data_IF_126442446509
#
_entry.id   IF_126442446509
#
_cell.length_a   1.000
_cell.length_b   1.000
_cell.length_c   1.000
_cell.angle_alpha   90.00
_cell.angle_beta   90.00
_cell.angle_gamma   90.00
#
_symmetry.space_group_name_H-M   'P 1'
#
loop_
_entity.id
_entity.type
_entity.pdbx_description
1 polymer ?
#
# COMPACT_ATOMS: atom_id res chain seq x y z
N UNK A 1 12.98 15.23 34.36
CA UNK A 1 13.50 14.48 32.88
C UNK A 1 13.38 16.16 31.74
N UNK A 2 14.52 16.20 31.53
CA UNK A 2 14.51 17.40 30.10
C UNK A 2 14.17 16.33 28.94
N UNK A 3 13.48 17.08 27.44
CA UNK A 3 13.42 16.34 26.72
C UNK A 3 14.51 15.72 26.07
N UNK A 4 15.82 16.60 26.30
CA UNK A 4 16.86 16.19 26.22
C UNK A 4 17.63 15.05 26.43
N UNK A 5 16.86 14.88 27.59
CA UNK A 5 17.18 12.99 28.18
C UNK A 5 16.31 11.71 28.21
N UNK A 6 14.67 12.42 27.78
CA UNK A 6 14.41 11.33 27.00
C UNK A 6 14.64 10.98 25.18
N UNK A 7 15.18 12.40 24.68
CA UNK A 7 15.77 11.90 23.48
C UNK A 7 16.99 10.96 23.34
N UNK A 8 18.30 11.27 24.50
CA UNK A 8 18.71 10.50 24.72
C UNK A 8 18.56 8.90 25.22
N UNK A 9 18.21 8.81 25.84
CA UNK A 9 17.43 7.40 26.96
C UNK A 9 16.90 6.72 25.34
N UNK A 10 16.10 7.30 24.82
CA UNK A 10 15.85 6.69 23.17
C UNK A 10 16.66 5.97 22.23
N UNK A 11 17.57 7.20 22.06
CA UNK A 11 18.55 6.84 21.45
C UNK A 11 19.61 5.80 21.85
N UNK A 12 19.69 5.77 22.91
CA UNK A 12 20.82 4.70 23.41
C UNK A 12 19.57 3.26 23.12
N UNK A 13 18.65 3.78 23.64
CA UNK A 13 17.90 1.77 23.35
C UNK A 13 17.26 1.69 21.92
N UNK A 14 17.64 2.43 20.70
CA UNK A 14 17.95 2.24 19.63
C UNK A 14 18.99 2.02 19.00
N UNK A 15 20.47 2.41 19.86
CA UNK A 15 21.65 2.28 19.36
C UNK A 15 21.86 0.20 20.27
N UNK A 16 21.17 -0.07 21.02
CA UNK A 16 21.51 -1.32 21.88
C UNK A 16 20.81 -2.53 20.52
N UNK A 17 21.67 -2.81 19.89
CA UNK A 17 21.18 -4.16 18.78
C UNK A 17 20.32 -5.08 19.26
N UNK A 18 19.03 -5.45 18.99
CA UNK A 18 18.23 -6.78 19.80
C UNK A 18 18.86 -8.05 20.14
N UNK A 19 18.58 -8.76 21.21
CA UNK A 19 19.26 -9.75 21.32
C UNK A 19 19.16 -10.84 20.23
N UNK A 20 18.41 -10.58 19.41
CA UNK A 20 17.75 -11.38 18.11
C UNK A 20 18.63 -11.46 17.34
N UNK A 21 19.44 -10.54 17.01
CA UNK A 21 20.92 -10.33 16.23
C UNK A 21 21.93 -10.87 16.20
N UNK A 22 22.42 -10.79 17.63
CA UNK A 22 23.50 -11.98 17.83
C UNK A 22 23.80 -13.36 17.73
N UNK A 23 22.13 -13.66 17.77
CA UNK A 23 22.01 -15.28 17.16
C UNK A 23 21.79 -15.59 15.52
N UNK A 24 21.83 -14.57 14.98
CA UNK A 24 21.49 -14.64 13.31
C UNK A 24 22.87 -15.33 12.77
N UNK A 25 23.78 -14.82 13.12
CA UNK A 25 25.18 -15.48 12.98
C UNK A 25 25.37 -16.73 12.84
N UNK A 26 25.25 -17.27 14.20
CA UNK A 26 25.27 -18.60 14.62
C UNK A 26 24.38 -19.61 13.95
N UNK A 27 22.89 -18.89 14.03
CA UNK A 27 21.86 -19.67 13.06
C UNK A 27 22.41 -20.22 11.24
N UNK A 28 23.07 -18.83 10.87
CA UNK A 28 23.27 -18.94 9.48
C UNK A 28 24.38 -19.87 9.53
N UNK A 29 25.42 -19.87 9.83
CA UNK A 29 26.50 -21.03 10.61
C UNK A 29 26.04 -22.43 10.73
N UNK A 30 25.28 -22.81 11.35
CA UNK A 30 24.90 -23.59 11.86
C UNK A 30 23.18 -24.25 10.68
N UNK A 31 22.85 -23.75 9.65
CA UNK A 31 22.41 -23.54 8.34
C UNK A 31 23.25 -24.51 7.82
N UNK A 32 24.30 -24.10 7.08
CA UNK A 32 25.53 -24.09 6.31
C UNK A 32 25.97 -25.64 6.72
N UNK A 33 26.12 -26.05 7.77
CA UNK A 33 26.42 -27.19 8.29
C UNK A 33 25.60 -28.26 8.36
N UNK A 34 24.54 -28.37 8.15
CA UNK A 34 23.47 -29.00 8.06
C UNK A 34 22.63 -29.49 6.35
N UNK A 35 23.14 -27.98 5.59
CA UNK A 35 22.86 -28.14 3.80
C UNK A 35 24.14 -29.07 3.66
N UNK A 36 25.21 -29.14 3.93
CA UNK A 36 26.52 -30.08 3.16
C UNK A 36 25.95 -31.41 3.38
N UNK A 37 25.39 -31.81 4.06
CA UNK A 37 24.93 -33.68 3.68
C UNK A 37 23.81 -34.10 3.19
N UNK A 38 23.08 -33.25 2.50
CA UNK A 38 22.26 -33.78 1.28
C UNK A 38 22.10 -33.53 -0.03
N UNK A 39 23.07 -33.44 -1.16
CA UNK A 39 22.76 -33.14 -2.00
C UNK A 39 24.53 -33.37 -3.43
N UNK A 40 23.87 -34.45 -3.64
CA UNK A 40 25.16 -34.89 -4.77
C UNK A 40 24.61 -34.97 -5.82
N UNK A 41 24.76 -34.62 -7.28
CA UNK A 41 24.60 -34.49 -8.38
C UNK A 41 22.96 -33.94 -8.49
N UNK A 42 23.15 -32.75 -9.47
CA UNK A 42 22.68 -32.30 -10.50
C UNK A 42 22.52 -30.80 -10.53
N UNK A 43 23.14 -30.32 -12.42
CA UNK A 43 22.99 -29.30 -12.84
C UNK A 43 23.56 -27.78 -12.34
N UNK A 44 24.64 -28.00 -12.83
CA UNK A 44 25.17 -25.96 -13.13
C UNK A 44 24.35 -25.69 -13.87
N UNK A 45 23.68 -24.23 -14.34
CA UNK A 45 24.67 -23.13 -13.86
C UNK A 45 23.54 -21.66 -13.17
N UNK A 46 22.88 -22.03 -11.91
CA UNK A 46 21.90 -21.20 -11.22
C UNK A 46 22.70 -20.47 -10.00
N UNK A 47 23.94 -21.30 -10.09
CA UNK A 47 24.42 -21.29 -8.88
C UNK A 47 25.51 -19.58 -8.57
N UNK A 48 25.64 -18.86 -9.53
CA UNK A 48 26.58 -18.13 -9.80
C UNK A 48 25.98 -16.82 -8.88
N UNK A 49 25.35 -16.07 -9.37
CA UNK A 49 24.34 -14.71 -8.55
C UNK A 49 24.61 -15.12 -7.26
N UNK A 50 23.90 -16.18 -6.56
CA UNK A 50 23.89 -16.14 -5.10
C UNK A 50 25.08 -16.51 -4.67
N UNK A 51 26.09 -17.40 -5.48
CA UNK A 51 27.03 -17.23 -4.75
C UNK A 51 28.10 -15.97 -4.83
N UNK A 52 27.99 -15.56 -5.52
CA UNK A 52 28.73 -13.78 -6.15
C UNK A 52 27.74 -12.61 -4.54
N UNK A 53 26.70 -13.02 -4.26
CA UNK A 53 25.70 -12.32 -3.70
C UNK A 53 26.48 -12.79 -1.95
N UNK A 54 26.52 -13.63 -1.69
CA UNK A 54 26.84 -14.88 -0.61
C UNK A 54 28.80 -14.42 -0.34
N UNK A 55 29.53 -14.29 -1.71
CA UNK A 55 30.85 -14.38 -1.43
C UNK A 55 30.81 -12.28 -1.03
N UNK A 56 29.94 -11.84 -1.85
CA UNK A 56 30.52 -10.26 -1.39
C UNK A 56 29.61 -10.25 0.22
N UNK A 57 28.62 -10.87 1.04
CA UNK A 57 28.12 -10.26 1.91
C UNK A 57 29.05 -11.32 3.30
N UNK A 58 29.96 -11.89 2.58
CA UNK A 58 31.29 -12.47 3.27
C UNK A 58 32.83 -11.54 3.15
N UNK A 59 32.35 -10.98 1.92
CA UNK A 59 33.95 -9.91 1.98
C UNK A 59 33.43 -8.77 2.59
N UNK A 60 31.99 -8.01 2.44
CA UNK A 60 31.31 -7.28 3.91
C UNK A 60 32.26 -7.55 5.13
N UNK A 61 31.50 -8.41 5.67
CA UNK A 61 31.63 -8.87 7.23
C UNK A 61 33.28 -9.37 7.26
N UNK A 62 33.97 -10.16 6.53
CA UNK A 62 35.01 -10.49 6.64
C UNK A 62 36.41 -9.35 6.62
N UNK A 63 36.43 -8.88 5.28
CA UNK A 63 37.81 -7.34 5.54
C UNK A 63 37.03 -6.30 5.46
N UNK A 64 37.57 -5.19 6.48
CA UNK A 64 37.03 -3.83 6.82
C UNK A 64 37.35 -3.21 5.95
N UNK A 65 38.36 -3.06 4.76
CA UNK A 65 38.78 -2.64 3.87
C UNK A 65 37.72 -2.41 2.21
N UNK A 66 37.57 -3.94 2.64
CA UNK A 66 36.23 -3.88 1.54
C UNK A 66 35.04 -3.01 2.02
N UNK A 67 34.84 -3.34 3.25
CA UNK A 67 33.38 -2.97 3.74
C UNK A 67 33.41 -1.16 3.64
N UNK A 68 34.52 -0.16 3.98
CA UNK A 68 35.06 0.42 3.86
C UNK A 68 34.99 1.44 2.18
N UNK A 69 35.34 0.09 1.16
CA UNK A 69 35.05 0.70 0.11
C UNK A 69 33.33 0.32 -0.58
N UNK A 70 32.75 -0.41 0.19
CA UNK A 70 31.05 -0.60 0.27
C UNK A 70 30.67 0.34 1.06
N UNK A 71 30.82 1.37 1.84
CA UNK A 71 30.48 2.21 2.68
C UNK A 71 30.34 3.53 1.42
N UNK A 72 30.42 3.48 0.25
CA UNK A 72 29.96 4.46 -0.77
C UNK A 72 28.44 3.65 -1.60
N UNK A 73 28.09 2.04 -1.09
CA UNK A 73 27.04 1.73 -1.66
C UNK A 73 26.03 1.71 -0.28
N UNK A 74 25.41 3.12 -0.01
CA UNK A 74 23.99 3.14 1.19
C UNK A 74 22.89 1.87 0.91
N UNK A 75 23.63 0.60 0.75
CA UNK A 75 22.61 -0.32 0.23
C UNK A 75 21.71 -0.98 1.05
N UNK A 76 22.07 -0.71 2.23
CA UNK A 76 20.75 -1.14 2.89
C UNK A 76 20.10 -0.75 4.11
N UNK A 77 20.95 0.55 4.79
CA UNK A 77 20.62 1.56 5.54
C UNK A 77 19.09 2.70 4.84
N UNK A 78 18.91 3.18 3.55
CA UNK A 78 18.30 3.92 2.76
C UNK A 78 17.00 2.98 2.66
N UNK A 79 17.25 1.34 2.46
CA UNK A 79 16.15 0.96 2.09
C UNK A 79 15.53 0.05 3.48
N UNK A 80 16.33 -0.31 4.63
CA UNK A 80 15.48 -0.52 5.89
C UNK A 80 14.44 1.11 6.28
N UNK A 81 14.88 2.32 6.42
CA UNK A 81 14.12 3.61 6.13
C UNK A 81 13.03 3.35 5.04
N UNK A 82 13.32 3.16 4.42
CA UNK A 82 12.36 3.25 3.30
C UNK A 82 11.20 2.14 3.30
N UNK A 83 11.32 1.19 4.15
CA UNK A 83 10.43 -0.06 4.67
C UNK A 83 9.95 0.27 5.97
N UNK A 84 10.34 0.99 6.74
CA UNK A 84 10.16 1.17 8.14
C UNK A 84 8.72 1.03 8.56
N UNK A 85 7.37 1.19 7.59
CA UNK A 85 6.05 0.84 7.91
C UNK A 85 6.00 -0.05 7.21
N UNK A 86 6.19 -0.69 6.06
CA UNK A 86 6.03 -2.02 5.59
C UNK A 86 7.13 -3.41 6.35
N UNK A 87 6.08 -4.35 6.77
CA UNK A 87 7.04 -5.62 7.64
C UNK A 87 6.87 -6.51 6.77
N UNK A 88 5.70 -6.85 5.52
CA UNK A 88 6.53 -7.74 4.32
C UNK A 88 7.71 -7.20 3.64
N UNK A 89 7.75 -6.17 2.73
CA UNK A 89 8.48 -6.36 2.12
C UNK A 89 9.89 -5.75 3.00
N UNK A 90 10.13 -6.07 4.26
CA UNK A 90 11.21 -5.85 5.15
C UNK A 90 11.60 -7.56 5.27
N UNK A 91 10.91 -8.11 5.71
CA UNK A 91 10.79 -9.63 5.99
C UNK A 91 11.37 -10.21 4.56
N UNK A 92 10.70 -9.31 3.49
CA UNK A 92 11.55 -9.79 1.95
C UNK A 92 12.95 -9.62 1.78
N UNK A 93 13.27 -8.54 2.41
CA UNK A 93 14.68 -7.95 2.56
C UNK A 93 15.74 -8.87 3.06
N UNK A 94 14.87 -9.04 4.58
CA UNK A 94 15.86 -9.82 5.42
C UNK A 94 16.08 -11.08 4.67
N UNK A 95 15.05 -11.89 3.68
CA UNK A 95 15.12 -13.24 3.48
C UNK A 95 16.11 -13.32 2.09
N UNK A 96 16.70 -12.02 2.17
CA UNK A 96 17.50 -11.66 0.33
C UNK A 96 16.44 -12.07 -0.66
N UNK A 97 15.05 -11.57 -0.37
CA UNK A 97 14.64 -11.58 -1.41
C UNK A 97 14.02 -10.12 -2.14
N UNK A 98 15.00 -9.96 -2.75
CA UNK A 98 15.46 -8.13 -3.27
C UNK A 98 16.30 -8.22 -4.49
N UNK A 99 15.72 -8.09 -5.84
CA UNK A 99 16.51 -8.10 -7.25
C UNK A 99 17.38 -6.36 -7.51
N UNK A 100 18.76 -6.70 -7.02
CA UNK A 100 19.47 -5.48 -7.53
C UNK A 100 19.24 -5.19 -8.86
N UNK A 101 19.41 -3.99 -9.70
CA UNK A 101 18.72 -3.54 -10.86
C UNK A 101 20.62 -3.16 -10.98
N UNK A 102 20.54 -1.61 -10.64
CA UNK A 102 21.92 -0.83 -10.97
C UNK A 102 21.38 -0.08 -12.04
N UNK A 103 20.75 0.25 -12.74
CA UNK A 103 20.15 0.82 -13.84
C UNK A 103 20.48 2.61 -13.15
N UNK A 104 21.27 3.11 -14.40
CA UNK A 104 21.28 4.48 -14.13
C UNK A 104 21.28 5.21 -15.82
N UNK A 105 20.53 6.27 -15.31
CA UNK A 105 20.53 7.48 -16.43
C UNK A 105 20.38 8.92 -16.45
N UNK A 106 21.33 9.39 -16.99
CA UNK A 106 21.78 11.11 -16.36
C UNK A 106 21.24 12.07 -18.01
N UNK A 107 20.15 13.22 -17.16
CA UNK A 107 19.88 14.16 -18.46
C UNK A 107 19.92 15.44 -17.14
N UNK A 108 20.07 16.21 -17.92
CA UNK A 108 20.29 17.89 -17.81
C UNK A 108 21.17 18.17 -16.11
N UNK A 109 21.85 17.68 -16.11
CA UNK A 109 22.61 17.17 -14.78
C UNK A 109 22.11 16.35 -13.98
N UNK A 110 20.97 15.85 -14.03
CA UNK A 110 20.36 14.94 -12.41
C UNK A 110 20.38 13.54 -13.50
N UNK A 111 20.53 12.60 -12.19
CA UNK A 111 21.22 10.63 -12.34
C UNK A 111 19.67 10.43 -11.80
N UNK A 112 19.06 9.86 -12.68
CA UNK A 112 18.13 9.47 -12.38
C UNK A 112 18.48 7.51 -11.76
N UNK A 113 18.60 6.96 -10.70
CA UNK A 113 19.22 5.72 -10.28
C UNK A 113 17.53 4.51 -10.03
N UNK A 114 17.61 3.57 -10.62
CA UNK A 114 16.76 2.18 -10.43
C UNK A 114 17.91 1.46 -9.53
N UNK A 115 17.61 0.95 -8.33
CA UNK A 115 18.72 0.30 -7.50
C UNK A 115 18.22 -0.55 -7.72
N UNK A 116 17.40 -1.02 -6.71
CA UNK A 116 16.28 -2.35 -6.45
C UNK A 116 14.80 -2.50 -6.66
N UNK A 117 14.78 -3.84 -7.16
CA UNK A 117 13.39 -4.93 -7.44
C UNK A 117 12.96 -5.65 -6.38
N UNK A 118 11.62 -5.42 -5.45
CA UNK A 118 11.17 -6.55 -5.36
C UNK A 118 10.06 -7.01 -5.21
N UNK A 119 10.00 -8.06 -6.56
CA UNK A 119 8.26 -8.40 -7.35
C UNK A 119 8.17 -9.82 -6.51
N UNK A 120 6.78 -9.95 -6.80
CA UNK A 120 6.38 -11.39 -7.05
C UNK A 120 5.54 -11.51 -8.29
N UNK A 121 4.76 -12.37 -7.90
CA UNK A 121 3.50 -12.73 -9.26
C UNK A 121 2.82 -11.48 -9.35
N UNK A 122 2.31 -10.39 -8.62
CA UNK A 122 1.11 -9.73 -8.59
C UNK A 122 1.91 -8.30 -8.20
N UNK A 123 3.20 -8.02 -7.63
CA UNK A 123 3.40 -7.24 -7.38
C UNK A 123 4.57 -6.94 -7.62
N UNK A 124 5.20 -5.46 -7.79
CA UNK A 124 6.17 -4.93 -8.29
C UNK A 124 6.39 -3.58 -7.17
N UNK A 125 7.63 -3.83 -6.16
CA UNK A 125 7.69 -2.57 -5.70
C UNK A 125 9.72 -2.15 -6.07
N UNK A 126 9.32 -0.86 -6.92
CA UNK A 126 10.95 -0.35 -7.88
C UNK A 126 11.31 0.86 -6.67
N UNK A 127 12.57 0.51 -6.36
CA UNK A 127 13.53 1.38 -5.51
C UNK A 127 14.32 2.41 -6.36
N UNK A 128 14.21 3.54 -6.41
CA UNK A 128 14.97 4.61 -7.20
C UNK A 128 15.46 5.93 -6.63
N UNK A 129 16.44 6.44 -6.84
CA UNK A 129 16.96 7.96 -6.26
C UNK A 129 17.16 8.91 -7.58
N UNK A 130 16.71 9.96 -7.42
CA UNK A 130 17.71 11.49 -8.07
C UNK A 130 18.94 11.80 -7.54
N UNK A 131 20.07 12.12 -8.76
CA UNK A 131 20.80 12.58 -8.00
C UNK A 131 21.02 14.26 -8.41
N UNK A 132 21.15 15.04 -7.91
CA UNK A 132 21.22 16.62 -9.12
C UNK A 132 22.66 16.75 -9.04
N UNK A 133 23.43 17.13 -10.00
CA UNK A 133 24.78 17.41 -9.60
C UNK A 133 24.86 19.13 -8.89
N UNK A 134 23.95 19.92 -8.39
CA UNK A 134 23.93 20.92 -7.60
C UNK A 134 23.74 20.70 -6.38
N UNK A 135 22.66 19.21 -5.84
CA UNK A 135 22.59 18.88 -4.65
C UNK A 135 20.95 19.60 -4.50
N UNK A 136 20.36 20.04 -5.52
CA UNK A 136 19.13 20.61 -5.44
C UNK A 136 18.18 19.34 -4.77
N UNK A 137 17.13 19.53 -3.99
CA UNK A 137 15.69 18.96 -3.77
C UNK A 137 14.87 18.77 -5.46
N UNK A 138 14.88 17.40 -5.32
CA UNK A 138 13.71 17.55 -6.37
C UNK A 138 12.01 16.72 -6.29
N UNK A 139 10.99 16.93 -6.94
CA UNK A 139 9.86 16.68 -6.76
C UNK A 139 10.12 15.09 -7.57
N UNK A 140 9.45 13.80 -7.29
CA UNK A 140 9.23 12.77 -8.41
C UNK A 140 8.19 12.93 -9.03
N UNK A 141 8.00 12.75 -10.09
CA UNK A 141 6.68 11.54 -11.01
C UNK A 141 7.23 10.28 -11.52
N UNK A 142 6.31 9.39 -11.93
CA UNK A 142 6.27 8.66 -12.76
C UNK A 142 5.22 8.40 -13.63
N UNK A 143 5.38 7.20 -14.71
CA UNK A 143 4.11 6.47 -15.47
C UNK A 143 4.91 5.25 -15.43
N UNK A 144 4.16 4.02 -15.44
CA UNK A 144 4.45 2.64 -15.86
C UNK A 144 3.19 2.45 -16.64
N UNK A 145 3.68 2.08 -18.21
CA UNK A 145 2.83 1.23 -19.13
C UNK A 145 2.60 -0.13 -18.66
N UNK A 146 1.45 -0.19 -17.79
CA UNK A 146 1.07 -1.43 -16.89
C UNK A 146 -0.31 -1.52 -16.58
N UNK A 147 -1.41 -2.02 -18.20
CA UNK A 147 -2.25 -2.70 -18.10
C UNK A 147 -2.95 -3.40 -17.10
N UNK A 148 -4.18 -3.34 -16.64
CA UNK A 148 -4.93 -3.98 -15.42
C UNK A 148 -4.03 -4.06 -14.58
N UNK A 149 -3.07 -2.60 -13.86
CA UNK A 149 -2.46 -2.13 -12.97
C UNK A 149 -2.64 -1.07 -12.02
N UNK A 150 -2.59 -1.34 -10.88
CA UNK A 150 -2.71 -0.16 -10.05
C UNK A 150 -1.37 0.61 -9.56
N UNK A 151 -1.17 1.75 -9.52
CA UNK A 151 0.16 2.08 -8.96
C UNK A 151 -0.03 3.25 -7.91
N UNK A 152 0.90 2.90 -7.13
CA UNK A 152 1.24 4.00 -5.67
C UNK A 152 2.80 4.30 -5.92
N UNK A 153 3.16 5.78 -5.77
CA UNK A 153 4.37 6.06 -5.28
C UNK A 153 4.12 6.67 -3.71
N UNK A 154 5.09 6.28 -3.28
CA UNK A 154 5.82 7.06 -2.02
C UNK A 154 6.78 8.26 -2.44
N UNK A 155 6.30 9.27 -1.14
CA UNK A 155 7.33 10.28 -0.98
C UNK A 155 7.43 11.28 -3.06
N UNK A 156 6.55 11.53 -3.36
CA UNK A 156 6.27 12.30 -3.95
C UNK A 156 6.88 13.90 -4.14
N UNK A 157 6.41 14.14 -3.15
CA UNK A 157 7.04 15.42 -2.77
C UNK A 157 8.88 16.08 -2.70
N UNK A 158 8.82 17.23 -2.40
CA UNK A 158 9.98 17.86 -2.79
C UNK A 158 10.90 17.14 -1.89
N UNK A 159 12.05 16.15 -2.27
CA UNK A 159 12.71 15.15 -1.31
C UNK A 159 14.35 16.03 -1.45
N UNK A 160 14.83 15.51 -0.12
CA UNK A 160 16.59 15.63 -0.27
C UNK A 160 17.27 14.99 -1.71
N UNK A 161 18.22 15.60 -2.02
CA UNK A 161 19.15 14.44 -2.96
C UNK A 161 19.58 13.09 -2.34
N UNK A 162 19.59 12.53 -3.50
CA UNK A 162 19.88 11.00 -3.37
C UNK A 162 18.60 10.28 -2.38
N UNK A 163 17.79 10.64 -1.96
CA UNK A 163 16.52 10.01 -1.23
C UNK A 163 16.20 8.96 -1.74
N UNK A 164 16.04 7.39 -1.08
CA UNK A 164 15.29 6.35 -1.73
C UNK A 164 13.85 6.89 -1.86
N UNK A 165 13.39 6.85 -3.20
CA UNK A 165 11.54 6.56 -3.29
C UNK A 165 10.87 5.03 -3.31
N UNK A 166 10.07 4.83 -3.66
CA UNK A 166 9.17 3.59 -3.95
C UNK A 166 8.20 4.41 -4.74
N UNK A 167 8.08 3.32 -5.49
CA UNK A 167 7.04 2.96 -6.49
C UNK A 167 6.29 1.36 -6.13
N UNK A 168 5.19 1.11 -6.22
CA UNK A 168 4.27 -0.56 -5.72
C UNK A 168 3.41 0.09 -6.80
N UNK A 169 3.17 -1.15 -7.60
CA UNK A 169 2.58 -1.66 -8.85
C UNK A 169 1.93 -2.71 -8.35
N UNK A 170 0.72 -2.97 -8.42
CA UNK A 170 -0.12 -4.10 -8.12
C UNK A 170 -0.90 -4.71 -9.15
N UNK A 171 -0.97 -5.56 -9.93
CA UNK A 171 -1.82 -6.64 -10.94
C UNK A 171 -2.79 -6.81 -10.28
N UNK A 172 -3.99 -6.49 -10.94
CA UNK A 172 -5.21 -7.48 -10.62
C UNK A 172 -4.99 -8.90 -11.44
N UNK A 173 -4.83 -8.86 -12.67
CA UNK A 173 -3.99 -9.99 -13.67
C UNK A 173 -2.51 -10.68 -13.47
N UNK A 174 -2.26 -11.24 -14.26
CA UNK A 174 -0.93 -11.47 -14.59
C UNK A 174 0.25 -9.79 -14.92
N UNK A 175 1.35 -10.33 -14.12
CA UNK A 175 2.69 -8.84 -14.58
C UNK A 175 2.71 -9.05 -16.02
N UNK A 176 3.22 -8.25 -16.78
CA UNK A 176 3.55 -8.21 -18.12
C UNK A 176 5.34 -8.56 -17.70
N UNK A 177 5.82 -9.26 -18.95
CA UNK A 177 7.11 -9.99 -18.71
C UNK A 177 8.46 -8.70 -18.49
N UNK A 178 7.85 -7.80 -19.18
CA UNK A 178 8.78 -6.67 -19.02
C UNK A 178 7.98 -4.69 -18.52
N UNK A 179 8.52 -4.72 -17.75
CA UNK A 179 7.89 -2.92 -16.94
C UNK A 179 8.38 -1.77 -17.78
N UNK A 180 8.22 -0.72 -18.59
CA UNK A 180 8.62 0.31 -19.18
C UNK A 180 8.08 1.31 -18.47
N UNK A 181 9.23 1.66 -17.33
CA UNK A 181 9.08 3.06 -16.42
C UNK A 181 9.19 4.01 -17.00
N UNK A 182 8.63 5.40 -16.73
CA UNK A 182 9.35 6.61 -16.71
C UNK A 182 9.31 7.33 -15.87
N UNK A 183 10.48 8.11 -15.18
CA UNK A 183 10.69 8.74 -14.24
C UNK A 183 10.36 9.78 -14.65
N UNK A 184 10.11 11.29 -13.23
CA UNK A 184 10.17 12.50 -14.18
C UNK A 184 10.66 13.18 -12.80
N UNK A 185 11.70 13.69 -12.90
CA UNK A 185 12.16 14.65 -12.08
C UNK A 185 11.82 16.54 -12.35
N UNK A 186 10.91 17.13 -11.29
CA UNK A 186 10.82 18.34 -11.25
C UNK A 186 11.37 19.34 -10.36
N UNK A 187 11.57 20.33 -10.41
CA UNK A 187 11.97 21.27 -9.98
C UNK A 187 10.60 22.47 -9.43
N UNK A 188 10.74 22.75 -7.82
CA UNK A 188 9.87 23.08 -7.23
C UNK A 188 8.88 22.41 -6.61
N UNK A 189 7.89 23.15 -6.00
CA UNK A 189 6.94 22.99 -5.30
C UNK A 189 5.90 22.11 -5.96
N UNK A 190 5.24 21.18 -5.68
CA UNK A 190 3.92 20.31 -5.85
C UNK A 190 2.74 21.33 -6.78
N UNK A 191 2.74 21.47 -7.69
CA UNK A 191 1.76 22.15 -8.87
C UNK A 191 2.58 23.30 -9.90
N UNK A 192 3.97 22.70 -9.92
CA UNK A 192 4.53 23.49 -11.36
C UNK A 192 4.89 22.64 -11.78
N UNK A 193 4.38 22.89 -13.15
CA UNK A 193 5.10 21.94 -14.47
C UNK A 193 6.09 22.26 -14.53
N UNK A 194 7.77 22.61 -13.80
CA UNK A 194 8.88 22.53 -14.18
C UNK A 194 9.51 21.27 -14.29
N UNK A 195 9.61 20.80 -15.35
CA UNK A 195 9.92 19.73 -15.83
C UNK A 195 11.44 19.60 -15.83
N UNK A 196 12.41 18.97 -15.28
CA UNK A 196 13.85 18.96 -15.18
C UNK A 196 14.33 18.23 -16.10
N UNK A 197 13.90 16.93 -15.83
CA UNK A 197 14.50 15.73 -16.75
C UNK A 197 13.22 15.16 -16.75
N UNK A 198 13.25 13.61 -17.59
CA UNK A 198 12.63 12.22 -18.05
C UNK A 198 13.39 11.46 -18.44
N UNK A 199 13.41 10.13 -17.22
CA UNK A 199 13.61 8.59 -17.65
C UNK A 199 13.15 7.78 -18.32
N UNK A 200 13.70 6.98 -19.06
CA UNK A 200 12.63 6.04 -19.49
C UNK A 200 13.85 4.06 -19.25
N UNK A 201 13.38 3.65 -18.63
CA UNK A 201 13.53 2.65 -18.38
C UNK A 201 13.20 1.47 -18.83
N UNK A 202 13.36 -0.03 -18.92
CA UNK A 202 12.88 -1.00 -19.12
C UNK A 202 13.09 -2.13 -17.74
N UNK A 203 13.07 -2.68 -17.24
CA UNK A 203 12.78 -3.51 -16.25
C UNK A 203 12.40 -4.53 -16.57
N UNK A 204 13.31 -5.74 -16.23
CA UNK A 204 13.18 -7.30 -16.57
C UNK A 204 12.74 -8.03 -15.25
N UNK A 205 12.18 -8.93 -15.17
CA UNK A 205 11.91 -9.78 -13.50
C UNK A 205 12.74 -11.00 -13.55
N UNK A 206 13.55 -11.42 -13.15
CA UNK A 206 13.86 -12.71 -12.55
C UNK A 206 13.18 -13.66 -12.05
N UNK A 207 12.77 -14.53 -13.36
CA UNK A 207 11.71 -15.61 -13.32
C UNK A 207 11.74 -16.21 -11.57
N UNK A 208 12.25 -16.40 -10.93
CA UNK A 208 12.93 -17.34 -10.02
C UNK A 208 12.20 -16.29 -8.73
N UNK A 209 11.71 -14.97 -8.97
CA UNK A 209 10.96 -14.23 -7.90
C UNK A 209 9.57 -13.94 -8.15
N UNK A 210 9.18 -13.92 -9.44
CA UNK A 210 7.82 -14.35 -9.92
C UNK A 210 7.55 -15.30 -10.04
N UNK A 211 7.89 -16.56 -9.74
CA UNK A 211 7.60 -17.95 -9.96
C UNK A 211 6.90 -18.18 -8.42
N UNK A 212 6.94 -17.28 -7.72
CA UNK A 212 6.74 -17.62 -5.90
C UNK A 212 4.97 -17.42 -6.11
N UNK A 213 4.26 -18.24 -5.05
CA UNK A 213 3.00 -17.94 -4.59
C UNK A 213 2.40 -19.13 -4.04
N UNK A 214 1.15 -19.00 -3.27
CA UNK A 214 0.37 -20.26 -3.07
C UNK A 214 -1.13 -19.58 -3.12
N UNK A 215 -2.14 -20.63 -4.09
CA UNK A 215 -3.56 -19.89 -3.76
C UNK A 215 -4.10 -21.10 -3.30
N UNK A 216 -5.18 -20.74 -2.32
CA UNK A 216 -5.40 -21.46 -1.09
C UNK A 216 -7.16 -21.35 -1.30
N UNK A 217 -8.29 -22.08 -1.79
CA UNK A 217 -9.21 -22.12 -2.12
C UNK A 217 -10.46 -21.75 -0.53
N UNK A 218 -10.94 -21.65 -0.40
CA UNK A 218 -11.85 -21.43 0.84
C UNK A 218 -13.12 -21.96 0.41
N UNK A 219 -14.07 -21.05 -0.33
CA UNK A 219 -15.18 -21.25 -0.59
C UNK A 219 -16.20 -21.35 0.38
N UNK A 220 -16.24 -19.96 1.36
CA UNK A 220 -16.72 -20.39 2.60
C UNK A 220 -17.83 -18.85 2.68
N UNK A 221 -19.10 -19.56 2.39
CA UNK A 221 -19.99 -18.24 3.04
C UNK A 221 -20.22 -17.91 4.36
N UNK A 222 -20.43 -16.65 4.68
CA UNK A 222 -20.82 -16.12 5.84
C UNK A 222 -21.96 -14.63 5.48
N UNK A 223 -22.81 -14.83 6.09
CA UNK A 223 -23.68 -13.37 6.55
C UNK A 223 -23.64 -12.77 7.76
N UNK A 224 -23.78 -11.19 7.11
CA UNK A 224 -23.75 -10.13 8.21
C UNK A 224 -25.06 -9.03 7.25
N UNK A 225 -25.92 -9.02 8.70
CA UNK A 225 -27.22 -8.48 8.35
C UNK A 225 -27.70 -8.59 7.16
N UNK A 226 -27.89 -10.27 7.07
CA UNK A 226 -28.91 -10.19 5.92
C UNK A 226 -28.24 -10.19 4.17
N UNK A 227 -26.64 -10.01 4.31
CA UNK A 227 -25.44 -9.65 3.23
C UNK A 227 -25.28 -10.76 3.64
N UNK A 228 -24.90 -11.62 2.01
CA UNK A 228 -24.43 -12.80 2.04
C UNK A 228 -22.66 -12.76 0.99
N UNK A 229 -21.74 -12.80 2.10
CA UNK A 229 -20.43 -13.40 0.92
C UNK A 229 -19.79 -14.07 1.47
N UNK A 230 -19.29 -14.68 0.57
CA UNK A 230 -18.20 -15.63 -0.23
C UNK A 230 -16.40 -14.91 0.44
N UNK A 231 -15.68 -15.87 1.81
CA UNK A 231 -14.46 -16.13 0.65
C UNK A 231 -14.07 -17.00 0.09
N UNK A 232 -13.85 -16.60 -1.02
CA UNK A 232 -13.67 -17.39 -2.00
C UNK A 232 -12.27 -18.03 -2.30
N UNK A 233 -11.21 -17.42 -2.43
CA UNK A 233 -9.49 -17.69 -1.76
C UNK A 233 -8.65 -17.00 -1.04
N UNK A 234 -7.86 -17.39 -0.77
CA UNK A 234 -6.70 -16.42 -0.54
C UNK A 234 -5.40 -16.93 -1.08
N UNK A 235 -4.61 -15.67 -1.65
CA UNK A 235 -3.58 -16.02 -2.12
C UNK A 235 -2.12 -15.21 -1.54
N UNK A 236 -1.44 -16.42 -1.32
CA UNK A 236 0.09 -15.81 -0.54
C UNK A 236 0.75 -15.95 -1.29
N UNK A 237 1.77 -14.46 -1.30
CA UNK A 237 3.05 -13.71 -2.00
C UNK A 237 4.38 -13.63 -1.09
N UNK A 238 5.26 -13.22 -1.84
CA UNK A 238 6.38 -13.11 -0.96
C UNK A 238 6.31 -11.78 -0.21
N UNK A 239 5.42 -10.81 -1.06
CA UNK A 239 5.58 -9.22 -0.42
C UNK A 239 4.16 -8.45 0.16
N UNK A 240 3.21 -9.75 -0.20
CA UNK A 240 1.94 -9.58 0.18
C UNK A 240 1.06 -10.82 0.15
N UNK A 241 -0.30 -10.89 1.09
CA UNK A 241 -1.06 -11.44 0.71
C UNK A 241 -2.32 -11.01 0.60
N UNK A 242 -3.29 -12.05 0.06
CA UNK A 242 -4.56 -10.91 -0.73
C UNK A 242 -5.96 -12.44 -0.52
N UNK A 243 -6.67 -11.46 0.25
CA UNK A 243 -8.00 -11.89 0.25
C UNK A 243 -9.26 -11.69 -0.29
N UNK A 244 -9.50 -12.55 -1.44
CA UNK A 244 -10.49 -12.35 -2.32
C UNK A 244 -11.82 -12.44 -1.56
N UNK A 245 -12.99 -12.08 -1.47
CA UNK A 245 -14.52 -11.92 -1.18
C UNK A 245 -15.35 -11.57 -2.35
N UNK A 246 -16.18 -12.56 -2.34
CA UNK A 246 -17.19 -12.36 -3.73
C UNK A 246 -18.78 -12.03 -2.88
N UNK A 247 -18.87 -11.01 -3.69
CA UNK A 247 -20.54 -11.03 -3.16
C UNK A 247 -21.84 -11.99 -3.52
N UNK A 248 -22.39 -12.32 -2.95
CA UNK A 248 -24.31 -12.77 -3.64
C UNK A 248 -24.94 -12.07 -4.12
N UNK A 249 -25.45 -12.64 -5.40
CA UNK A 249 -26.16 -11.47 -6.51
C UNK A 249 -27.24 -11.21 -5.76
N UNK A 250 -27.93 -12.10 -4.85
CA UNK A 250 -29.34 -11.60 -4.14
C UNK A 250 -29.41 -10.38 -2.89
N UNK A 251 -27.90 -10.02 -2.90
CA UNK A 251 -27.55 -8.41 -1.55
C UNK A 251 -28.10 -7.25 -1.70
N UNK A 252 -29.05 -7.10 -1.22
CA UNK A 252 -29.23 -5.80 -1.38
C UNK A 252 -28.66 -4.32 -1.20
N UNK A 253 -27.42 -4.60 -0.79
CA UNK A 253 -26.13 -3.48 -0.62
C UNK A 253 -24.98 -4.43 -0.82
N UNK A 254 -24.37 -3.49 -1.59
CA UNK A 254 -22.39 -3.47 -1.75
C UNK A 254 -21.50 -3.60 -0.87
N UNK A 255 -20.53 -4.62 -0.32
CA UNK A 255 -19.61 -4.63 0.18
C UNK A 255 -18.91 -3.17 0.05
N UNK A 256 -18.96 -2.33 0.84
CA UNK A 256 -17.76 -1.07 0.42
C UNK A 256 -16.90 -1.14 1.42
N UNK A 257 -16.73 -1.78 2.42
CA UNK A 257 -15.51 -2.45 3.44
C UNK A 257 -15.72 -3.25 4.61
N UNK A 258 -14.59 -4.30 4.80
CA UNK A 258 -14.46 -5.09 5.57
C UNK A 258 -13.80 -4.95 6.69
N UNK A 259 -14.18 -4.90 7.85
CA UNK A 259 -13.09 -5.00 9.00
C UNK A 259 -12.80 -6.10 9.63
N UNK A 260 -11.45 -6.72 9.24
CA UNK A 260 -11.13 -7.96 9.92
C UNK A 260 -9.29 -7.76 10.11
N UNK A 261 -9.00 -9.14 10.52
CA UNK A 261 -7.65 -9.17 10.60
C UNK A 261 -7.69 -10.90 10.57
N UNK A 262 -5.93 -11.53 10.30
CA UNK A 262 -5.83 -12.69 10.15
C UNK A 262 -4.75 -12.96 11.06
N UNK A 263 -5.08 -14.81 11.71
CA UNK A 263 -4.27 -15.13 12.55
C UNK A 263 -3.80 -16.34 12.25
N UNK A 264 -2.63 -16.74 12.64
CA UNK A 264 -1.63 -17.69 11.79
C UNK A 264 -1.81 -18.54 13.35
N UNK A 265 -1.59 -20.19 12.82
CA UNK A 265 -1.35 -21.09 14.06
C UNK A 265 -0.81 -21.15 15.09
N UNK A 266 0.36 -20.10 15.23
CA UNK A 266 1.25 -19.53 16.19
C UNK A 266 0.49 -18.12 16.96
N UNK A 267 -1.05 -17.77 16.89
CA UNK A 267 -1.02 -16.51 17.30
C UNK A 267 -0.51 -14.92 17.06
N UNK A 268 0.04 -15.51 15.52
CA UNK A 268 0.42 -14.08 14.90
C UNK A 268 -0.46 -13.56 14.30
N UNK A 269 -0.60 -11.86 14.21
CA UNK A 269 -1.69 -11.13 13.42
C UNK A 269 -0.89 -10.84 12.35
N UNK A 270 -1.93 -10.82 11.00
CA UNK A 270 -1.17 -10.24 10.19
C UNK A 270 -2.54 -8.79 9.68
N UNK A 271 -2.53 -7.23 9.88
CA UNK A 271 -3.23 -6.67 9.51
C UNK A 271 -3.55 -6.14 8.08
N UNK A 272 -4.19 -5.23 7.52
CA UNK A 272 -4.64 -4.39 6.39
C UNK A 272 -3.30 -3.73 6.32
N UNK A 273 -2.22 -4.07 4.97
CA UNK A 273 -1.23 -3.80 5.11
C UNK A 273 -0.77 -2.15 5.00
N UNK A 274 0.22 -1.31 6.04
CA UNK A 274 0.38 -0.26 6.05
C UNK A 274 1.08 0.20 4.59
N UNK A 275 0.66 0.79 3.59
CA UNK A 275 1.12 1.71 2.33
C UNK A 275 0.58 1.28 1.41
N UNK A 276 -0.60 1.64 1.57
CA UNK A 276 -1.50 2.76 0.70
C UNK A 276 -2.63 2.03 0.07
N UNK A 277 -2.22 0.79 -0.51
CA UNK A 277 -3.08 0.04 -1.38
C UNK A 277 -4.07 -1.09 -0.18
N UNK A 278 -4.76 -0.73 0.48
CA UNK A 278 -5.47 -1.77 1.65
C UNK A 278 -6.86 -2.64 0.79
N UNK A 279 -7.76 -1.90 -0.28
CA UNK A 279 -8.53 -2.75 -0.68
C UNK A 279 -8.67 -2.03 -2.29
N UNK A 280 -8.71 -3.13 -3.48
CA UNK A 280 -9.04 -2.80 -4.77
C UNK A 280 -10.18 -2.99 -4.64
N UNK A 281 -10.75 -1.66 -4.85
CA UNK A 281 -12.79 -2.09 -5.15
C UNK A 281 -13.49 -3.12 -5.57
N UNK A 282 -14.67 -3.66 -5.87
CA UNK A 282 -15.13 -4.54 -6.64
C UNK A 282 -14.69 -4.32 -7.77
N UNK A 283 -14.01 -5.56 -8.46
CA UNK A 283 -13.60 -5.68 -9.68
C UNK A 283 -14.68 -5.45 -10.74
N UNK A 284 -15.15 -5.82 -12.11
CA UNK A 284 -16.35 -5.49 -12.80
C UNK A 284 -17.20 -6.85 -12.76
N UNK A 285 -16.49 -7.83 -12.10
CA UNK A 285 -16.85 -9.23 -11.76
C UNK A 285 -17.24 -9.56 -10.57
N UNK A 286 -17.16 -8.39 -9.42
CA UNK A 286 -18.20 -8.39 -7.90
C UNK A 286 -17.14 -8.79 -6.69
N UNK A 287 -15.84 -8.88 -7.54
CA UNK A 287 -14.42 -9.69 -6.52
C UNK A 287 -13.96 -8.02 -5.41
N UNK A 288 -14.08 -8.84 -4.54
CA UNK A 288 -13.25 -7.17 -3.49
C UNK A 288 -12.08 -8.38 -3.05
N UNK A 289 -10.80 -7.20 -3.56
CA UNK A 289 -9.56 -7.66 -3.10
C UNK A 289 -9.12 -7.04 -2.03
N UNK A 290 -8.40 -7.76 -0.65
CA UNK A 290 -8.13 -6.96 0.51
C UNK A 290 -6.23 -7.62 0.42
N UNK A 291 -5.87 -6.18 0.22
CA UNK A 291 -4.17 -6.69 0.71
C UNK A 291 -3.70 -7.04 2.26
N UNK A 292 -3.31 -7.76 2.37
CA UNK A 292 -2.83 -7.69 4.29
C UNK A 292 -1.24 -7.84 3.99
N UNK A 293 -0.49 -7.94 5.46
CA UNK A 293 0.52 -8.32 5.39
C UNK A 293 0.92 -9.93 5.09
N UNK A 294 2.02 -10.00 4.31
CA UNK A 294 2.32 -11.51 4.23
C UNK A 294 3.00 -12.42 5.19
N UNK A 295 2.16 -13.59 4.99
CA UNK A 295 2.83 -14.53 5.92
C UNK A 295 3.70 -15.80 5.49
N UNK A 296 4.47 -15.66 4.12
CA UNK A 296 5.24 -16.16 3.49
C UNK A 296 6.45 -16.40 4.08
N UNK A 297 7.17 -15.53 4.65
CA UNK A 297 8.58 -16.02 5.42
C UNK A 297 9.00 -16.15 6.87
N UNK A 298 7.46 -16.14 7.43
CA UNK A 298 7.03 -17.01 8.53
C UNK A 298 6.47 -18.00 8.74
N UNK A 299 6.10 -19.15 7.95
CA UNK A 299 5.99 -20.48 7.94
C UNK A 299 4.66 -20.59 8.77
N UNK A 300 3.69 -19.90 8.87
CA UNK A 300 2.21 -20.36 8.93
C UNK A 300 1.92 -21.41 8.44
N UNK A 301 1.19 -22.55 8.87
CA UNK A 301 0.48 -23.63 9.08
C UNK A 301 -0.93 -23.53 8.48
N UNK A 302 -1.51 -23.10 9.23
CA UNK A 302 -3.36 -22.54 9.13
C UNK A 302 -3.37 -21.10 8.93
N UNK A 303 -4.00 -20.77 8.92
CA UNK A 303 -4.73 -19.10 8.87
C UNK A 303 -6.40 -19.08 9.59
N UNK A 304 -6.92 -18.02 10.33
CA UNK A 304 -8.09 -17.89 10.61
C UNK A 304 -8.08 -16.34 9.88
N UNK A 305 -9.00 -15.87 9.46
CA UNK A 305 -10.02 -14.96 9.00
C UNK A 305 -10.88 -14.74 10.61
N UNK A 306 -10.38 -13.54 10.76
CA UNK A 306 -11.53 -13.20 12.27
C UNK A 306 -12.09 -11.73 11.59
N UNK A 307 -13.35 -11.52 11.36
CA UNK A 307 -14.25 -10.24 10.91
C UNK A 307 -14.97 -9.42 12.12
N UNK A 308 -14.74 -8.29 12.39
CA UNK A 308 -15.41 -7.48 13.46
C UNK A 308 -15.93 -6.84 13.22
N UNK A 309 -16.16 -6.58 11.50
CA UNK A 309 -17.65 -5.44 11.10
C UNK A 309 -17.50 -5.22 9.29
N UNK A 310 -18.45 -4.48 9.02
CA UNK A 310 -18.19 -4.29 7.42
C UNK A 310 -19.18 -2.37 7.33
N UNK A 311 -19.19 -2.62 6.67
CA UNK A 311 -19.62 -1.08 5.82
C UNK A 311 -20.46 -1.57 4.20
N UNK A 312 -21.60 -1.44 4.13
CA UNK A 312 -22.19 -1.22 3.34
C UNK A 312 -23.30 -0.15 2.83
N UNK A 313 -23.24 -0.34 1.25
CA UNK A 313 -24.13 0.58 0.34
C UNK A 313 -24.99 0.47 -0.14
N UNK A 314 -26.75 0.47 -0.21
CA UNK A 314 -27.66 0.16 -0.18
C UNK A 314 -27.61 0.54 -1.75
N UNK A 315 -28.02 -0.83 -2.33
CA UNK A 315 -28.11 -0.36 -3.71
C UNK A 315 -28.82 0.41 -4.55
N UNK A 316 -30.23 0.55 -3.44
CA UNK A 316 -31.58 1.02 -3.75
C UNK A 316 -31.21 2.74 -3.06
N UNK A 317 -29.81 2.92 -2.08
CA UNK A 317 -30.03 4.64 -1.56
C UNK A 317 -29.62 5.69 -2.90
N UNK A 318 -30.97 6.50 -2.57
CA UNK A 318 -30.75 7.79 -3.78
C UNK A 318 -29.38 8.94 -3.25
N UNK A 319 -29.18 9.59 -4.01
CA UNK A 319 -28.26 10.44 -4.15
C UNK A 319 -28.64 11.69 -2.95
N UNK A 320 -27.59 12.05 -2.10
CA UNK A 320 -27.68 13.05 -1.34
C UNK A 320 -28.01 14.51 -2.21
N UNK A 321 -29.34 15.02 -1.95
CA UNK A 321 -29.34 16.14 -2.50
C UNK A 321 -28.74 17.43 -1.66
N UNK A 322 -28.60 18.48 -2.05
CA UNK A 322 -27.72 19.41 -1.28
C UNK A 322 -28.50 20.69 -1.98
N UNK A 323 -29.18 21.45 -0.56
CA UNK A 323 -29.38 22.68 -1.47
C UNK A 323 -28.23 23.79 -1.22
N UNK A 324 -27.64 24.02 -1.81
CA UNK A 324 -26.56 25.05 -1.53
C UNK A 324 -26.85 26.41 -0.66
N UNK A 325 -27.91 27.15 -1.22
CA UNK A 325 -28.39 28.23 -0.73
C UNK A 325 -29.67 27.75 0.22
N UNK A 326 -30.10 27.37 0.07
CA UNK A 326 -31.25 26.92 1.55
C UNK A 326 -30.19 26.36 2.63
N UNK A 327 -29.30 25.80 2.38
CA UNK A 327 -28.40 25.30 3.11
C UNK A 327 -29.20 23.92 3.67
N UNK A 328 -30.02 23.13 3.16
CA UNK A 328 -30.32 21.93 3.52
C UNK A 328 -30.16 20.52 2.71
N UNK A 329 -29.99 19.21 3.31
CA UNK A 329 -29.76 18.63 2.81
C UNK A 329 -30.61 17.12 2.80
N UNK A 330 -30.88 16.65 1.69
CA UNK A 330 -32.08 14.99 1.47
C UNK A 330 -31.21 13.60 1.68
N UNK A 331 -31.44 12.85 2.41
CA UNK A 331 -31.30 11.71 1.76
C UNK A 331 -29.85 11.23 2.60
N UNK A 332 -29.87 11.85 3.88
CA UNK A 332 -28.37 11.67 4.35
C UNK A 332 -28.55 10.36 5.29
N UNK A 333 -27.78 9.21 5.43
CA UNK A 333 -27.50 8.37 6.22
C UNK A 333 -27.45 8.10 7.37
N UNK A 334 -27.76 7.40 8.87
CA UNK A 334 -27.82 7.80 10.10
C UNK A 334 -26.24 7.83 10.39
N UNK A 335 -26.29 8.96 11.53
CA UNK A 335 -25.20 9.78 11.63
C UNK A 335 -24.69 10.49 11.20
N UNK A 336 -25.04 10.82 10.06
CA UNK A 336 -24.44 12.34 9.11
C UNK A 336 -25.55 13.33 9.16
N UNK A 337 -25.11 14.38 8.77
CA UNK A 337 -25.97 15.76 9.23
C UNK A 337 -24.76 16.88 8.48
N UNK A 338 -25.67 17.33 7.42
CA UNK A 338 -25.07 19.17 7.25
C UNK A 338 -24.78 19.70 8.33
N UNK A 339 -23.58 20.24 8.31
CA UNK A 339 -23.27 21.44 9.07
C UNK A 339 -23.54 22.49 8.68
N UNK A 340 -22.73 22.71 7.61
CA UNK A 340 -22.99 24.18 6.63
C UNK A 340 -22.55 24.03 5.55
N UNK A 341 -23.15 25.34 4.87
CA UNK A 341 -22.43 25.63 3.16
C UNK A 341 -21.98 26.60 3.17
N UNK A 342 -20.51 26.64 2.56
CA UNK A 342 -19.86 28.54 2.95
C UNK A 342 -19.70 28.35 1.04
N UNK A 343 -19.49 30.13 0.54
CA UNK A 343 -19.15 30.11 -0.37
C UNK A 343 -17.36 30.48 -0.03
N UNK A 344 -16.41 30.05 -0.65
CA UNK A 344 -15.06 30.79 -0.34
C UNK A 344 -14.95 30.82 -1.92
N UNK A 345 -14.38 32.49 -2.06
CA UNK A 345 -14.18 33.00 -3.65
C UNK A 345 -15.42 32.25 -4.50
N UNK A 346 -15.36 31.88 -4.91
CA UNK A 346 -15.81 30.82 -6.45
C UNK A 346 -15.97 29.37 -5.95
N UNK A 347 -15.39 28.62 -5.29
CA UNK A 347 -15.53 27.78 -4.90
C UNK A 347 -16.74 27.81 -3.30
N UNK A 348 -17.58 26.66 -3.37
CA UNK A 348 -18.44 25.64 -2.68
C UNK A 348 -18.32 24.88 -1.94
N UNK A 349 -17.74 25.35 -0.38
CA UNK A 349 -17.67 24.46 0.66
C UNK A 349 -18.62 23.28 1.12
N UNK A 350 -19.18 22.29 1.56
CA UNK A 350 -19.79 21.41 1.98
C UNK A 350 -19.55 21.43 3.15
N UNK A 351 -19.97 21.26 4.42
CA UNK A 351 -19.20 20.74 5.43
C UNK A 351 -20.42 19.80 6.50
N UNK A 352 -20.15 18.77 6.94
CA UNK A 352 -20.77 17.41 6.92
C UNK A 352 -20.14 17.07 8.71
N UNK A 353 -21.00 17.02 9.64
CA UNK A 353 -21.12 16.10 10.56
C UNK A 353 -21.34 15.29 10.80
N UNK A 354 -20.26 13.64 11.33
CA UNK A 354 -20.60 12.72 11.46
C UNK A 354 -20.13 12.31 12.37
N UNK A 355 -21.24 11.19 13.04
CA UNK A 355 -20.94 9.96 14.10
C UNK A 355 -19.66 8.91 13.80
N UNK A 356 -18.64 9.05 14.42
CA UNK A 356 -18.05 7.76 14.46
C UNK A 356 -18.46 6.71 14.96
N UNK A 357 -17.80 5.43 14.66
CA UNK A 357 -18.35 4.37 15.04
C UNK A 357 -16.93 4.40 16.48
N UNK A 358 -17.06 2.97 17.21
CA UNK A 358 -16.43 2.77 18.52
C UNK A 358 -15.06 2.94 17.77
N UNK A 359 -13.91 3.54 18.42
CA UNK A 359 -12.77 2.71 18.45
C UNK A 359 -11.79 1.64 18.34
N UNK A 360 -11.43 1.72 17.26
CA UNK A 360 -10.63 -0.17 17.11
C UNK A 360 -11.19 -0.39 15.46
N UNK A 361 -11.78 0.28 14.71
CA UNK A 361 -12.38 -0.78 13.48
C UNK A 361 -11.45 0.22 12.64
N UNK A 362 -10.96 -0.44 11.22
CA UNK A 362 -10.65 0.06 10.30
C UNK A 362 -12.26 0.50 9.33
N UNK A 363 -12.25 1.81 8.68
CA UNK A 363 -13.07 2.69 8.25
C UNK A 363 -12.72 3.31 6.90
N UNK A 364 -13.94 3.19 5.94
CA UNK A 364 -13.27 4.11 4.70
C UNK A 364 -13.43 5.92 5.64
N UNK A 365 -12.53 6.03 5.34
CA UNK A 365 -12.02 7.33 5.98
C UNK A 365 -13.49 8.83 5.38
N UNK A 366 -13.95 8.43 4.64
CA UNK A 366 -14.84 9.31 3.94
C UNK A 366 -16.29 8.41 3.53
N UNK A 367 -17.50 9.64 4.10
CA UNK A 367 -18.58 9.23 3.71
C UNK A 367 -19.02 9.30 2.60
N UNK A 368 -18.62 10.20 1.77
CA UNK A 368 -19.07 10.84 0.60
C UNK A 368 -17.97 10.04 -0.53
N UNK A 369 -18.06 9.70 -1.64
CA UNK A 369 -17.38 9.97 -2.98
C UNK A 369 -16.79 11.14 -3.21
N UNK A 370 -15.61 11.20 -4.11
CA UNK A 370 -14.99 12.22 -4.75
C UNK A 370 -15.94 13.05 -5.78
N UNK A 371 -16.86 12.23 -5.98
CA UNK A 371 -17.71 12.73 -7.46
C UNK A 371 -19.31 12.99 -7.07
N UNK A 372 -19.88 13.81 -8.05
CA UNK A 372 -21.29 14.64 -8.07
C UNK A 372 -21.82 14.64 -9.28
N UNK A 373 -23.39 15.50 -9.30
CA UNK A 373 -23.65 15.38 -10.20
C UNK A 373 -24.62 16.87 -10.19
N UNK A 374 -24.82 17.79 -11.05
CA UNK A 374 -25.60 18.68 -11.52
C UNK A 374 -27.32 18.34 -11.10
N UNK A 375 -28.38 19.35 -10.80
CA UNK A 375 -29.83 19.14 -11.07
C UNK A 375 -30.28 18.64 -12.01
N UNK A 376 -30.07 19.36 -12.77
CA UNK A 376 -30.09 18.92 -14.67
C UNK A 376 -29.33 17.91 -14.95
N UNK A 377 -28.81 17.32 -14.56
CA UNK A 377 -27.80 16.27 -14.99
C UNK A 377 -26.99 16.54 -16.25
N UNK A 378 -26.44 17.43 -16.73
CA UNK A 378 -25.89 18.11 -17.63
C UNK A 378 -24.13 18.05 -17.21
N UNK A 379 -23.67 18.50 -15.63
CA UNK A 379 -22.84 18.35 -15.01
C UNK A 379 -22.39 17.61 -14.06
N UNK A 380 -21.32 16.78 -14.54
CA UNK A 380 -20.55 15.95 -13.74
C UNK A 380 -18.89 16.32 -13.28
N UNK A 381 -18.67 15.84 -12.10
CA UNK A 381 -17.25 16.25 -11.46
C UNK A 381 -16.71 15.56 -10.27
N UNK A 382 -15.74 15.78 -10.22
CA UNK A 382 -14.72 15.62 -8.78
C UNK A 382 -14.81 16.64 -7.90
N UNK A 383 -15.35 16.55 -6.54
CA UNK A 383 -15.22 17.68 -5.41
C UNK A 383 -13.30 16.77 -5.00
N UNK A 384 -13.29 18.28 -4.47
CA UNK A 384 -11.88 17.92 -3.17
C UNK A 384 -12.58 17.51 -1.92
N UNK A 385 -11.93 16.43 -1.53
CA UNK A 385 -12.79 15.78 -0.08
C UNK A 385 -11.46 15.77 0.54
N UNK A 386 -11.79 16.00 1.74
CA UNK A 386 -11.27 16.07 3.06
C UNK A 386 -12.05 15.96 4.42
N UNK A 387 -11.04 15.16 5.59
CA UNK A 387 -11.63 14.96 6.78
C UNK A 387 -10.79 15.16 7.46
N UNK A 388 -11.57 16.06 8.97
CA UNK A 388 -10.59 16.06 10.02
C UNK A 388 -10.01 15.28 10.41
N UNK A 389 -8.92 15.79 11.49
CA UNK A 389 -7.91 15.01 11.76
C UNK A 389 -8.79 14.02 13.09
N UNK A 390 -9.77 14.86 13.58
CA UNK A 390 -10.56 14.09 14.49
C UNK A 390 -11.92 13.01 13.84
N UNK A 391 -11.72 13.04 12.65
CA UNK A 391 -12.89 12.40 11.64
C UNK A 391 -13.97 12.81 12.16
N UNK A 392 -14.64 13.44 13.06
CA UNK A 392 -15.92 13.91 13.16
C UNK A 392 -16.35 14.92 12.20
N UNK A 393 -16.20 15.37 11.21
CA UNK A 393 -16.22 16.45 10.07
C UNK A 393 -15.95 16.29 8.84
N UNK A 394 -16.32 16.26 8.19
CA UNK A 394 -16.26 15.76 6.76
C UNK A 394 -16.53 16.80 5.84
N UNK A 395 -15.34 17.55 4.76
CA UNK A 395 -15.99 18.32 3.98
C UNK A 395 -15.78 17.71 2.38
N UNK A 396 -16.29 18.62 1.28
CA UNK A 396 -16.35 18.46 -0.04
C UNK A 396 -16.36 20.03 -0.51
N UNK A 397 -15.57 20.13 -1.51
CA UNK A 397 -15.64 21.11 -2.55
C UNK A 397 -15.66 21.09 -4.13
N UNK A 398 -17.01 21.94 -4.24
CA UNK A 398 -17.56 22.05 -5.68
C UNK A 398 -16.24 22.50 -6.39
N UNK A 399 -16.14 22.42 -7.66
CA UNK A 399 -15.22 23.04 -8.73
C UNK A 399 -15.52 24.74 -8.74
N UNK A 400 -14.58 25.71 -9.53
CA UNK A 400 -14.65 26.58 -8.99
C UNK A 400 -15.75 27.32 -10.10
N UNK A 401 -16.68 27.94 -9.59
CA UNK A 401 -17.77 28.49 -10.35
C UNK A 401 -19.15 27.84 -10.61
N UNK A 402 -18.92 26.81 -9.89
CA UNK A 402 -20.39 25.76 -10.07
C UNK A 402 -21.70 26.63 -10.05
N UNK A 403 -22.46 26.91 -10.59
CA UNK A 403 -23.58 28.09 -11.00
C UNK A 403 -24.86 27.10 -10.90
N UNK A 404 -25.15 26.13 -10.16
CA UNK A 404 -26.61 25.42 -9.64
C UNK A 404 -26.42 26.07 -8.52
N UNK A 405 -28.13 25.97 -7.50
CA UNK A 405 -28.03 26.09 -6.53
C UNK A 405 -28.17 24.49 -5.52
N UNK A 406 -27.93 23.63 -6.57
CA UNK A 406 -28.18 22.27 -5.75
C UNK A 406 -27.45 21.29 -6.64
N UNK A 407 -26.92 20.43 -5.63
CA UNK A 407 -26.13 19.15 -6.11
C UNK A 407 -26.30 17.87 -6.17
N UNK A 408 -25.88 17.16 -6.32
CA UNK A 408 -26.17 15.39 -5.60
C UNK A 408 -24.95 14.98 -5.53
N UNK A 409 -24.71 14.39 -4.34
CA UNK A 409 -23.94 13.72 -3.81
C UNK A 409 -23.71 11.97 -3.50
N UNK A 410 -22.50 11.37 -3.76
CA UNK A 410 -22.56 10.15 -3.49
C UNK A 410 -22.10 10.03 -2.64
N UNK A 411 -22.65 8.48 -1.89
CA UNK A 411 -22.09 7.66 -0.75
C UNK A 411 -21.12 6.57 -1.17
N UNK A 412 -19.99 6.13 -0.21
CA UNK A 412 -19.03 5.49 -0.48
C UNK A 412 -19.78 3.89 0.90
N UNK A 413 -20.44 4.31 1.73
CA UNK A 413 -21.65 3.49 2.20
C UNK A 413 -22.54 4.42 3.20
N UNK A 414 -23.72 3.50 3.20
CA UNK A 414 -24.49 4.14 4.05
C UNK A 414 -24.95 3.25 5.61
N UNK A 415 -24.40 2.34 5.46
CA UNK A 415 -24.46 1.58 6.87
C UNK A 415 -23.29 0.89 7.41
N UNK A 416 -23.25 0.61 8.85
CA UNK A 416 -22.07 0.31 9.19
C UNK A 416 -22.46 -0.86 10.64
N UNK A 417 -21.80 -1.94 9.81
CA UNK A 417 -22.28 -2.99 10.73
C UNK A 417 -21.16 -3.20 12.17
N UNK A 418 -21.34 -3.87 13.17
CA UNK A 418 -20.09 -4.06 14.34
C UNK A 418 -20.54 -5.37 14.90
N UNK A 419 -19.67 -6.20 15.07
CA UNK A 419 -19.90 -7.52 15.57
C UNK A 419 -19.39 -7.20 17.25
N UNK A 420 -19.93 -7.96 17.66
CA UNK A 420 -20.14 -7.89 19.36
C UNK A 420 -19.22 -8.72 20.02
N UNK A 421 -18.90 -9.65 18.71
CA UNK A 421 -17.22 -10.97 18.89
C UNK A 421 -17.18 -11.14 17.56
N UNK A 422 -15.91 -11.27 17.12
CA UNK A 422 -15.23 -11.45 15.68
C UNK A 422 -15.89 -12.95 15.18
N UNK A 423 -16.33 -12.60 14.13
CA UNK A 423 -16.53 -13.80 13.53
C UNK A 423 -15.48 -14.85 12.64
N UNK A 424 -15.32 -15.82 13.34
CA UNK A 424 -14.01 -16.33 12.56
C UNK A 424 -14.01 -17.87 11.65
N UNK A 425 -13.54 -17.70 10.60
CA UNK A 425 -13.99 -18.26 9.16
C UNK A 425 -11.96 -19.19 9.20
N UNK A 426 -12.05 -20.52 9.41
CA UNK A 426 -11.01 -21.34 9.32
C UNK A 426 -10.58 -21.19 7.84
N UNK A 427 -9.21 -20.32 7.28
CA UNK A 427 -8.73 -20.35 5.74
C UNK A 427 -8.06 -21.89 5.64
N UNK A 428 -7.84 -22.75 5.47
CA UNK A 428 -7.08 -24.45 4.82
C UNK A 428 -8.21 -24.89 4.20
#
# INVERSE_FOLDING_TARGET
>A
MTRMEEYQALRAELETAPEALENTVERALTREKTCRMKKRFWGIPVGSLAACFALFLLLVNCFPTFAAACEGLPVLGGLAEALQFDKSLRLAVENEYVQPLGLSQTENGITARVEYLIVDQKNVNIFFRFFAKDGRPLRAGYSADTPGCVSVMENLDLMEDGTLRRIGIMATDELPDTLALTLRAYDGEYGSDDLAAEFHFTIEYDPSFTAQGEVIPVETAFTLEGQTLIVDRVEIYPTHMRLIIQEAEENTAELASLDFYLTDDRGRTYDLGVGGLIQMGAAENGEHCYTVESPWFRNGKSYTLSIRGAQFLSKDHPPVRVDLRAKTAEGLPDGVSLKDVQRQSDMWVILFDRTLPPEGLTHSSTQFTSYYRSEDGTREGHTGIGVRTDNTEEYLTLEDGYPEDVVYLFLCYDSTILLPKSLDIPLN
#
